data_IF_143506656850
#
_entry.id   IF_143506656850
#
_cell.length_a   1.000
_cell.length_b   1.000
_cell.length_c   1.000
_cell.angle_alpha   90.00
_cell.angle_beta   90.00
_cell.angle_gamma   90.00
#
_symmetry.space_group_name_H-M   'P 1'
#
loop_
_entity.id
_entity.type
_entity.pdbx_description
1 polymer ?
2 polymer ?
3 polymer ?
#
loop_
_entity_poly.entity_id
_entity_poly.type
_entity_poly.pdbx_seq_one_letter_code
_entity_poly.pdbx_strand_id
2 'polydeoxyribonucleotide' '(DC)(DC)(DA)(DA)(DA)(DA)(DA)(DA)(DC)(DA)(DT)(DA)(DA)(DA)(DA)(DT)(DA)(DA)(DC)(DA)(DT)(DG)(DA)(DG)(DT)(DT)(DA)(DC)(DT)(DT)(DT)(DA)(DT)(DG)(DT)(DT)(DT)(DT)(DT)(DC)' ?
3 'polydeoxyribonucleotide' '(DG)(DA)(DA)(DA)(DA)(DA)(DC)(DA)(DT)(DA)(DA)(DA)(DG)(DT)(DA)(DA)(DC)(DT)(DC)(DA)(DT)(DG)(DT)(DT)(DA)(DT)(DT)(DT)(DT)(DA)(DT)(DG)(DT)(DT)(DT)(DT)(DT)(DT)(DG)(DG)' ?
#
# COMPACT_ATOMS: atom_id res chain seq x y z
N UNK A 2 -15.72 -21.09 25.03
CA UNK A 2 -15.22 -22.43 24.72
C UNK A 2 -16.27 -23.59 24.83
N UNK A 3 -16.66 -24.14 23.67
CA UNK A 3 -17.72 -25.13 23.56
C UNK A 3 -17.16 -26.52 23.28
N UNK A 4 -17.78 -27.54 23.88
CA UNK A 4 -17.46 -28.94 23.59
C UNK A 4 -18.67 -29.57 22.94
N UNK A 5 -18.48 -30.10 21.73
CA UNK A 5 -19.59 -30.57 20.89
C UNK A 5 -19.54 -32.09 20.74
N UNK A 6 -20.64 -32.74 21.13
CA UNK A 6 -20.80 -34.18 20.97
C UNK A 6 -19.71 -34.96 21.69
N UNK A 7 -19.24 -34.44 22.83
CA UNK A 7 -18.13 -35.02 23.57
C UNK A 7 -16.97 -35.36 22.63
N UNK A 8 -16.66 -34.49 21.67
CA UNK A 8 -15.61 -34.84 20.72
C UNK A 8 -14.77 -33.62 20.37
N UNK A 9 -15.41 -32.59 19.78
CA UNK A 9 -14.74 -31.36 19.39
C UNK A 9 -14.84 -30.32 20.50
N UNK A 10 -13.78 -29.54 20.66
CA UNK A 10 -13.80 -28.31 21.45
C UNK A 10 -13.68 -27.15 20.48
N UNK A 11 -14.73 -26.33 20.42
CA UNK A 11 -14.80 -25.19 19.52
C UNK A 11 -14.38 -23.94 20.28
N UNK A 12 -13.53 -23.14 19.66
CA UNK A 12 -13.15 -21.84 20.24
C UNK A 12 -13.51 -20.75 19.24
N UNK A 13 -14.58 -20.00 19.49
CA UNK A 13 -15.09 -19.10 18.45
C UNK A 13 -14.25 -17.84 18.29
N UNK A 14 -13.34 -17.57 19.22
CA UNK A 14 -12.52 -16.36 19.14
C UNK A 14 -11.25 -16.58 18.33
N UNK A 15 -10.77 -17.82 18.29
CA UNK A 15 -9.68 -18.16 17.39
C UNK A 15 -10.16 -18.92 16.16
N UNK A 16 -11.44 -19.31 16.11
CA UNK A 16 -12.04 -20.05 15.00
C UNK A 16 -11.36 -21.41 14.82
N UNK A 17 -11.29 -22.17 15.91
CA UNK A 17 -10.50 -23.39 15.92
C UNK A 17 -11.33 -24.54 16.47
N UNK A 18 -11.02 -25.73 15.96
CA UNK A 18 -11.75 -26.95 16.27
C UNK A 18 -10.72 -28.01 16.65
N UNK A 19 -10.79 -28.51 17.89
CA UNK A 19 -9.89 -29.57 18.33
C UNK A 19 -10.70 -30.85 18.48
N UNK A 20 -10.43 -31.80 17.59
CA UNK A 20 -10.93 -33.16 17.73
C UNK A 20 -10.14 -33.85 18.86
N UNK A 21 -10.83 -34.39 19.86
CA UNK A 21 -10.13 -34.95 21.02
C UNK A 21 -9.53 -36.34 20.75
N UNK A 22 -9.79 -36.94 19.58
CA UNK A 22 -9.19 -38.24 19.29
C UNK A 22 -7.71 -38.09 19.00
N UNK A 23 -7.35 -37.10 18.17
CA UNK A 23 -5.96 -36.83 17.80
C UNK A 23 -5.75 -35.32 17.95
N UNK A 24 -5.65 -34.85 19.18
CA UNK A 24 -5.36 -33.44 19.38
C UNK A 24 -3.94 -33.15 18.87
N UNK A 25 -3.80 -32.96 17.55
CA UNK A 25 -2.53 -32.71 16.87
C UNK A 25 -2.72 -31.82 15.66
N UNK A 26 -3.97 -31.60 15.27
CA UNK A 26 -4.32 -30.64 14.25
C UNK A 26 -5.40 -29.73 14.80
N UNK A 27 -5.11 -28.44 14.88
CA UNK A 27 -6.09 -27.43 15.25
C UNK A 27 -6.90 -27.12 13.99
N UNK A 28 -8.07 -27.76 13.87
CA UNK A 28 -8.91 -27.59 12.69
C UNK A 28 -9.32 -26.13 12.61
N UNK A 29 -9.12 -25.54 11.43
CA UNK A 29 -9.19 -24.10 11.21
C UNK A 29 -10.47 -23.80 10.44
N UNK A 30 -11.43 -23.18 11.12
CA UNK A 30 -12.72 -22.87 10.49
C UNK A 30 -12.65 -21.52 9.79
N UNK A 31 -13.34 -21.42 8.66
CA UNK A 31 -13.55 -20.12 8.05
C UNK A 31 -14.39 -19.22 8.93
N UNK A 32 -14.44 -17.94 8.58
CA UNK A 32 -15.23 -16.97 9.31
C UNK A 32 -16.71 -17.37 9.34
N UNK A 33 -17.32 -17.42 8.15
CA UNK A 33 -18.73 -17.80 8.04
C UNK A 33 -19.01 -19.12 8.74
N UNK A 34 -18.19 -20.13 8.47
CA UNK A 34 -18.37 -21.42 9.15
C UNK A 34 -18.31 -21.26 10.67
N UNK A 35 -17.36 -20.47 11.19
CA UNK A 35 -17.25 -20.29 12.63
C UNK A 35 -18.47 -19.60 13.20
N UNK A 36 -18.87 -18.48 12.60
CA UNK A 36 -19.97 -17.68 13.14
C UNK A 36 -21.28 -18.44 13.13
N UNK A 37 -21.53 -19.24 12.08
CA UNK A 37 -22.66 -20.18 12.08
C UNK A 37 -22.61 -21.08 13.31
N UNK A 38 -21.52 -21.82 13.49
CA UNK A 38 -21.42 -22.73 14.64
C UNK A 38 -21.57 -21.96 15.95
N UNK A 39 -21.06 -20.73 16.00
CA UNK A 39 -21.18 -19.91 17.19
C UNK A 39 -22.65 -19.69 17.57
N UNK A 40 -23.46 -19.30 16.60
CA UNK A 40 -24.86 -19.05 16.93
C UNK A 40 -25.57 -20.33 17.31
N UNK A 41 -25.32 -21.42 16.57
CA UNK A 41 -25.98 -22.69 16.83
C UNK A 41 -25.66 -23.20 18.22
N UNK A 42 -24.37 -23.14 18.60
CA UNK A 42 -23.95 -23.57 19.92
C UNK A 42 -24.49 -22.65 21.02
N UNK A 43 -24.61 -21.35 20.74
CA UNK A 43 -25.24 -20.42 21.67
C UNK A 43 -26.70 -20.72 21.94
N UNK A 44 -27.37 -21.48 21.07
CA UNK A 44 -28.81 -21.75 21.14
C UNK A 44 -29.01 -23.22 20.76
N UNK A 45 -28.65 -24.13 21.67
CA UNK A 45 -28.56 -25.54 21.29
C UNK A 45 -29.93 -26.16 21.14
N UNK A 46 -30.06 -27.08 20.18
CA UNK A 46 -31.31 -27.78 19.92
C UNK A 46 -32.44 -26.80 19.62
N UNK A 47 -32.12 -25.64 19.09
CA UNK A 47 -33.12 -24.70 18.61
C UNK A 47 -33.00 -24.58 17.10
N UNK A 48 -34.12 -24.34 16.44
CA UNK A 48 -34.13 -24.15 15.00
C UNK A 48 -33.95 -22.66 14.73
N UNK A 49 -32.84 -22.30 14.09
CA UNK A 49 -32.57 -20.90 13.77
C UNK A 49 -32.82 -20.65 12.28
N UNK A 50 -33.81 -19.80 11.99
CA UNK A 50 -34.24 -19.43 10.64
C UNK A 50 -33.04 -19.09 9.78
N UNK A 51 -33.20 -19.10 8.45
CA UNK A 51 -32.08 -18.67 7.61
C UNK A 51 -31.72 -17.20 7.88
N UNK A 52 -32.74 -16.36 8.07
CA UNK A 52 -32.51 -14.93 8.17
C UNK A 52 -31.77 -14.59 9.45
N UNK A 53 -32.04 -15.32 10.53
CA UNK A 53 -31.32 -15.05 11.76
C UNK A 53 -29.88 -15.50 11.64
N UNK A 54 -29.67 -16.67 11.02
CA UNK A 54 -28.31 -17.07 10.69
C UNK A 54 -27.63 -16.04 9.79
N UNK A 55 -28.27 -15.65 8.69
CA UNK A 55 -27.66 -14.68 7.78
C UNK A 55 -27.32 -13.38 8.50
N UNK A 56 -28.26 -12.87 9.29
CA UNK A 56 -28.02 -11.63 10.02
C UNK A 56 -26.79 -11.75 10.92
N UNK A 57 -26.68 -12.88 11.62
CA UNK A 57 -25.58 -13.07 12.56
C UNK A 57 -24.25 -13.19 11.83
N UNK A 58 -24.25 -13.90 10.70
CA UNK A 58 -23.00 -14.26 10.05
C UNK A 58 -22.52 -13.15 9.12
N UNK A 59 -23.44 -12.47 8.43
CA UNK A 59 -23.07 -11.55 7.36
C UNK A 59 -23.62 -10.15 7.67
N UNK A 60 -22.72 -9.25 8.08
CA UNK A 60 -23.06 -7.90 8.51
C UNK A 60 -22.38 -6.80 7.71
N UNK A 61 -21.39 -7.13 6.87
CA UNK A 61 -20.63 -6.15 6.10
C UNK A 61 -21.51 -5.04 5.55
N UNK A 62 -21.08 -3.81 5.78
CA UNK A 62 -21.87 -2.64 5.42
C UNK A 62 -21.89 -2.45 3.92
N UNK A 63 -23.10 -2.33 3.34
CA UNK A 63 -23.28 -2.08 1.93
C UNK A 63 -23.33 -3.30 1.02
N UNK A 64 -22.80 -4.44 1.46
CA UNK A 64 -22.73 -5.66 0.64
C UNK A 64 -23.48 -6.77 1.36
N UNK A 65 -24.57 -7.24 0.76
CA UNK A 65 -25.39 -8.30 1.33
C UNK A 65 -25.31 -9.52 0.42
N UNK A 66 -24.91 -10.64 0.98
CA UNK A 66 -24.73 -11.86 0.19
C UNK A 66 -26.07 -12.54 -0.04
N UNK A 67 -26.09 -13.46 -0.99
CA UNK A 67 -27.30 -14.20 -1.27
C UNK A 67 -27.51 -15.29 -0.22
N UNK A 68 -28.77 -15.74 -0.13
CA UNK A 68 -29.09 -16.92 0.68
C UNK A 68 -28.20 -18.10 0.34
N UNK A 69 -27.71 -18.16 -0.92
CA UNK A 69 -26.84 -19.25 -1.36
C UNK A 69 -25.66 -19.46 -0.41
N UNK A 70 -25.12 -18.37 0.13
CA UNK A 70 -23.88 -18.43 0.89
C UNK A 70 -24.06 -19.26 2.16
N UNK A 71 -25.28 -19.24 2.73
CA UNK A 71 -25.56 -20.00 3.94
C UNK A 71 -25.63 -21.50 3.67
N UNK A 72 -26.29 -21.88 2.58
CA UNK A 72 -26.31 -23.28 2.17
C UNK A 72 -24.90 -23.82 1.96
N UNK A 73 -24.01 -22.99 1.43
CA UNK A 73 -22.62 -23.39 1.19
C UNK A 73 -21.79 -23.44 2.47
N UNK A 74 -22.01 -22.50 3.40
CA UNK A 74 -21.26 -22.54 4.65
C UNK A 74 -21.69 -23.73 5.50
N UNK A 75 -22.95 -24.14 5.39
CA UNK A 75 -23.40 -25.29 6.16
C UNK A 75 -22.76 -26.56 5.63
N UNK A 76 -22.73 -26.70 4.31
CA UNK A 76 -21.99 -27.77 3.65
C UNK A 76 -20.57 -27.83 4.17
N UNK A 77 -19.91 -26.67 4.20
CA UNK A 77 -18.50 -26.57 4.57
C UNK A 77 -18.29 -26.89 6.04
N UNK A 78 -19.22 -26.42 6.88
CA UNK A 78 -19.16 -26.66 8.32
C UNK A 78 -19.34 -28.15 8.62
N UNK A 79 -20.24 -28.80 7.89
CA UNK A 79 -20.51 -30.22 8.12
C UNK A 79 -19.30 -31.05 7.71
N UNK A 80 -18.73 -30.74 6.54
CA UNK A 80 -17.49 -31.37 6.09
C UNK A 80 -16.43 -31.29 7.17
N UNK A 81 -16.09 -30.07 7.61
CA UNK A 81 -15.12 -29.91 8.69
C UNK A 81 -15.49 -30.74 9.91
N UNK A 82 -16.79 -30.88 10.18
CA UNK A 82 -17.21 -31.56 11.39
C UNK A 82 -17.31 -33.06 11.20
N UNK A 83 -17.17 -33.56 9.98
CA UNK A 83 -17.56 -34.94 9.66
C UNK A 83 -19.01 -35.16 10.04
N UNK A 84 -19.88 -34.31 9.51
CA UNK A 84 -21.31 -34.46 9.73
C UNK A 84 -21.93 -35.06 8.49
N UNK A 85 -22.79 -36.06 8.69
CA UNK A 85 -23.44 -36.76 7.59
C UNK A 85 -24.80 -36.12 7.34
N UNK A 86 -25.12 -35.85 6.07
CA UNK A 86 -26.35 -35.12 5.76
C UNK A 86 -27.61 -35.98 5.98
N UNK A 87 -27.46 -37.30 6.03
CA UNK A 87 -28.48 -38.16 6.61
C UNK A 87 -27.76 -39.39 7.14
N UNK A 88 -27.91 -39.68 8.43
CA UNK A 88 -28.65 -38.88 9.41
C UNK A 88 -27.70 -37.92 10.14
N UNK A 89 -28.07 -36.64 10.18
CA UNK A 89 -27.23 -35.64 10.85
C UNK A 89 -26.87 -36.06 12.27
N UNK A 90 -25.63 -35.72 12.68
CA UNK A 90 -25.11 -35.90 14.03
C UNK A 90 -24.74 -34.58 14.71
N UNK A 91 -24.45 -33.52 13.95
CA UNK A 91 -24.16 -32.20 14.50
C UNK A 91 -25.21 -31.19 14.07
N UNK A 92 -25.30 -30.89 12.78
CA UNK A 92 -26.20 -29.85 12.28
C UNK A 92 -27.32 -30.51 11.49
N UNK A 93 -28.56 -30.12 11.78
CA UNK A 93 -29.76 -30.73 11.23
C UNK A 93 -30.56 -29.71 10.42
N UNK A 94 -31.09 -30.12 9.28
CA UNK A 94 -31.82 -29.21 8.42
C UNK A 94 -33.30 -29.28 8.73
N UNK A 95 -33.96 -28.13 8.80
CA UNK A 95 -35.41 -28.10 8.96
C UNK A 95 -35.98 -27.32 7.79
N UNK A 96 -36.41 -27.98 6.72
CA UNK A 96 -36.78 -27.24 5.50
C UNK A 96 -37.82 -26.18 5.75
N UNK A 97 -37.69 -25.07 5.02
CA UNK A 97 -38.52 -23.89 5.13
C UNK A 97 -38.40 -23.23 6.48
N UNK A 98 -37.41 -23.65 7.29
CA UNK A 98 -37.35 -23.19 8.67
C UNK A 98 -35.96 -22.96 9.23
N UNK A 99 -34.89 -23.51 8.64
CA UNK A 99 -33.55 -23.16 9.09
C UNK A 99 -32.71 -24.34 9.50
N UNK A 100 -31.67 -24.11 10.31
CA UNK A 100 -30.80 -25.17 10.78
C UNK A 100 -30.87 -25.23 12.30
N UNK A 101 -30.29 -26.29 12.86
CA UNK A 101 -30.53 -26.68 14.24
C UNK A 101 -29.40 -27.59 14.68
N UNK A 102 -28.71 -27.21 15.74
CA UNK A 102 -27.59 -27.99 16.29
C UNK A 102 -28.19 -29.04 17.21
N UNK A 103 -28.06 -30.32 16.82
CA UNK A 103 -28.55 -31.43 17.64
C UNK A 103 -27.45 -32.10 18.47
N UNK A 104 -26.18 -31.76 18.24
CA UNK A 104 -25.08 -32.33 19.01
C UNK A 104 -25.07 -31.81 20.45
N UNK A 105 -24.40 -32.54 21.34
CA UNK A 105 -24.37 -32.16 22.74
C UNK A 105 -23.42 -31.00 22.95
N UNK A 106 -23.86 -30.01 23.73
CA UNK A 106 -23.11 -28.76 23.89
C UNK A 106 -22.90 -28.50 25.38
N UNK A 107 -21.63 -28.45 25.79
CA UNK A 107 -21.21 -28.11 27.14
C UNK A 107 -20.31 -26.90 27.08
N UNK A 108 -20.43 -26.03 28.07
CA UNK A 108 -19.61 -24.83 28.10
C UNK A 108 -18.33 -25.06 28.89
N UNK A 109 -17.31 -24.26 28.58
CA UNK A 109 -16.02 -24.29 29.27
C UNK A 109 -15.46 -25.70 29.40
N UNK B 1 -14.85 13.38 0.13
CA UNK B 1 -14.07 14.41 -0.55
C UNK B 1 -13.45 13.82 -1.80
N UNK B 2 -13.72 14.41 -2.96
CA UNK B 2 -13.11 13.91 -4.19
C UNK B 2 -11.84 14.70 -4.48
N UNK B 3 -10.97 14.13 -5.32
CA UNK B 3 -9.68 14.72 -5.69
C UNK B 3 -9.54 14.69 -7.22
N UNK B 4 -8.84 15.67 -7.77
CA UNK B 4 -8.53 15.68 -9.20
C UNK B 4 -7.02 15.53 -9.35
N UNK B 5 -6.63 14.52 -10.12
CA UNK B 5 -5.23 14.17 -10.31
C UNK B 5 -4.76 14.49 -11.71
N UNK B 6 -3.82 15.42 -11.82
CA UNK B 6 -2.96 15.60 -12.98
C UNK B 6 -3.70 16.27 -14.10
N UNK B 7 -4.82 16.91 -13.79
CA UNK B 7 -5.76 17.48 -14.77
C UNK B 7 -6.40 16.38 -15.65
N UNK B 8 -6.48 15.14 -15.14
CA UNK B 8 -6.99 14.07 -16.00
C UNK B 8 -7.99 13.19 -15.25
N UNK B 9 -7.58 12.64 -14.12
CA UNK B 9 -8.44 11.72 -13.41
C UNK B 9 -9.20 12.40 -12.29
N UNK B 10 -10.34 11.82 -11.94
CA UNK B 10 -11.09 12.19 -10.75
C UNK B 10 -11.24 10.97 -9.84
N UNK B 11 -10.66 11.06 -8.65
CA UNK B 11 -10.62 9.96 -7.69
C UNK B 11 -11.67 10.20 -6.61
N UNK B 12 -12.55 9.24 -6.40
CA UNK B 12 -13.46 9.34 -5.26
C UNK B 12 -13.11 8.30 -4.19
N UNK B 13 -12.57 8.71 -3.06
CA UNK B 13 -12.21 7.71 -2.04
C UNK B 13 -13.42 7.01 -1.40
N UNK B 14 -14.61 7.61 -1.40
CA UNK B 14 -15.77 6.92 -0.85
C UNK B 14 -16.13 5.71 -1.70
N UNK B 15 -16.59 5.96 -2.93
CA UNK B 15 -16.97 4.93 -3.88
C UNK B 15 -15.78 4.16 -4.46
N UNK B 16 -14.55 4.67 -4.31
CA UNK B 16 -13.32 4.00 -4.78
C UNK B 16 -13.22 3.94 -6.31
N UNK B 17 -13.47 5.08 -6.94
CA UNK B 17 -13.68 5.18 -8.38
C UNK B 17 -12.64 6.08 -8.95
N UNK B 18 -12.22 5.80 -10.15
CA UNK B 18 -11.30 6.64 -10.89
C UNK B 18 -11.93 6.87 -12.24
N UNK B 19 -12.27 8.11 -12.55
CA UNK B 19 -12.86 8.46 -13.84
C UNK B 19 -11.83 9.25 -14.61
N UNK B 20 -11.48 8.74 -15.79
CA UNK B 20 -10.54 9.44 -16.64
C UNK B 20 -11.32 10.47 -17.44
N UNK B 21 -10.80 11.69 -17.56
CA UNK B 21 -11.54 12.69 -18.32
C UNK B 21 -11.42 12.46 -19.83
N UNK B 22 -10.45 11.65 -20.27
CA UNK B 22 -10.30 11.27 -21.67
C UNK B 22 -11.25 10.13 -22.08
N UNK B 23 -11.92 9.49 -21.12
CA UNK B 23 -12.88 8.43 -21.37
C UNK B 23 -14.20 8.77 -20.71
N UNK B 24 -14.13 9.36 -19.52
CA UNK B 24 -15.23 10.08 -18.87
C UNK B 24 -16.44 9.19 -18.64
N UNK B 25 -16.76 8.40 -19.66
CA UNK B 25 -17.88 7.49 -19.54
C UNK B 25 -17.47 6.23 -18.79
N UNK B 26 -16.17 5.93 -18.75
CA UNK B 26 -15.63 4.68 -18.22
C UNK B 26 -15.15 4.90 -16.79
N UNK B 27 -15.70 4.10 -15.86
CA UNK B 27 -15.43 4.21 -14.44
C UNK B 27 -14.40 3.14 -14.07
N UNK B 28 -13.17 3.54 -13.80
CA UNK B 28 -12.17 2.60 -13.30
C UNK B 28 -12.44 2.32 -11.82
N UNK B 29 -12.48 1.04 -11.47
CA UNK B 29 -12.98 0.53 -10.20
C UNK B 29 -11.80 -0.01 -9.39
N UNK B 30 -11.39 0.75 -8.36
CA UNK B 30 -10.19 0.44 -7.57
C UNK B 30 -10.49 -0.46 -6.38
N UNK B 31 -9.57 -1.36 -6.07
CA UNK B 31 -9.63 -2.07 -4.81
C UNK B 31 -9.48 -1.13 -3.64
N UNK B 32 -9.79 -1.66 -2.45
CA UNK B 32 -9.64 -0.89 -1.22
C UNK B 32 -8.20 -0.48 -1.01
N UNK B 33 -7.29 -1.45 -0.99
CA UNK B 33 -5.90 -1.09 -0.76
C UNK B 33 -5.48 0.01 -1.73
N UNK B 34 -5.80 -0.16 -3.02
CA UNK B 34 -5.34 0.80 -4.01
C UNK B 34 -5.99 2.17 -3.79
N UNK B 35 -7.21 2.19 -3.28
CA UNK B 35 -7.87 3.44 -2.96
C UNK B 35 -7.24 4.10 -1.74
N UNK B 36 -7.07 3.32 -0.67
CA UNK B 36 -6.41 3.82 0.51
C UNK B 36 -5.01 4.33 0.18
N UNK B 37 -4.26 3.62 -0.68
CA UNK B 37 -2.91 4.07 -1.03
C UNK B 37 -3.00 5.41 -1.71
N UNK B 38 -3.75 5.47 -2.81
CA UNK B 38 -3.93 6.71 -3.54
C UNK B 38 -4.42 7.83 -2.62
N UNK B 39 -5.34 7.52 -1.69
CA UNK B 39 -5.82 8.53 -0.76
C UNK B 39 -4.66 9.19 -0.02
N UNK B 40 -3.95 8.37 0.76
CA UNK B 40 -2.84 8.86 1.59
C UNK B 40 -1.79 9.57 0.73
N UNK B 41 -1.48 9.05 -0.46
CA UNK B 41 -0.55 9.74 -1.35
C UNK B 41 -1.04 11.16 -1.68
N UNK B 42 -2.33 11.30 -2.00
CA UNK B 42 -2.90 12.61 -2.30
C UNK B 42 -2.96 13.51 -1.07
N UNK B 43 -3.21 12.94 0.10
CA UNK B 43 -3.20 13.72 1.33
C UNK B 43 -1.86 14.36 1.61
N UNK B 44 -0.78 13.83 1.03
CA UNK B 44 0.58 14.32 1.25
C UNK B 44 1.17 14.48 -0.12
N UNK B 45 0.79 15.52 -0.85
CA UNK B 45 1.15 15.61 -2.27
C UNK B 45 2.63 15.89 -2.44
N UNK B 46 3.19 15.33 -3.50
CA UNK B 46 4.60 15.51 -3.80
C UNK B 46 5.49 15.24 -2.59
N UNK B 47 5.02 14.48 -1.61
CA UNK B 47 5.80 14.01 -0.46
C UNK B 47 6.08 12.53 -0.60
N UNK B 48 7.26 12.12 -0.13
CA UNK B 48 7.66 10.71 -0.19
C UNK B 48 7.16 10.00 1.08
N UNK B 49 6.28 9.00 0.89
CA UNK B 49 5.59 8.32 1.98
C UNK B 49 6.22 6.96 2.19
N UNK B 50 6.74 6.72 3.40
CA UNK B 50 7.55 5.56 3.69
C UNK B 50 6.78 4.26 3.48
N UNK B 51 7.53 3.16 3.33
CA UNK B 51 6.84 1.88 3.20
C UNK B 51 6.10 1.52 4.48
N UNK B 52 6.64 1.89 5.65
CA UNK B 52 5.94 1.58 6.89
C UNK B 52 4.64 2.35 7.01
N UNK B 53 4.68 3.64 6.70
CA UNK B 53 3.49 4.46 6.80
C UNK B 53 2.39 3.94 5.89
N UNK B 54 2.74 3.65 4.63
CA UNK B 54 1.72 3.10 3.73
C UNK B 54 1.18 1.80 4.30
N UNK B 55 2.07 0.92 4.75
CA UNK B 55 1.66 -0.36 5.34
C UNK B 55 0.71 -0.13 6.51
N UNK B 56 1.18 0.60 7.52
CA UNK B 56 0.34 1.05 8.64
C UNK B 56 -1.06 1.45 8.19
N UNK B 57 -1.13 2.46 7.32
CA UNK B 57 -2.43 3.00 6.97
C UNK B 57 -3.24 2.03 6.13
N UNK B 58 -2.62 1.42 5.15
CA UNK B 58 -3.42 0.64 4.22
C UNK B 58 -3.84 -0.68 4.84
N UNK B 59 -3.04 -1.23 5.76
CA UNK B 59 -3.33 -2.55 6.30
C UNK B 59 -3.43 -2.54 7.82
N UNK B 60 -2.32 -2.33 8.54
CA UNK B 60 -2.30 -2.61 9.96
C UNK B 60 -3.38 -1.84 10.69
N UNK B 61 -3.48 -0.54 10.43
CA UNK B 61 -4.49 0.26 11.12
C UNK B 61 -5.91 -0.19 10.80
N UNK B 62 -6.14 -0.89 9.69
CA UNK B 62 -7.45 -1.45 9.36
C UNK B 62 -7.63 -2.88 9.82
N UNK B 63 -6.72 -3.41 10.64
CA UNK B 63 -6.92 -4.75 11.16
C UNK B 63 -6.44 -5.89 10.30
N UNK B 64 -5.68 -5.63 9.22
CA UNK B 64 -5.09 -6.69 8.41
C UNK B 64 -3.58 -6.65 8.57
N UNK B 65 -2.95 -7.83 8.63
CA UNK B 65 -1.49 -7.94 8.71
C UNK B 65 -1.02 -8.72 7.50
N UNK B 66 -0.01 -8.19 6.81
CA UNK B 66 0.29 -8.65 5.46
C UNK B 66 1.78 -8.39 5.19
N UNK B 67 2.36 -9.20 4.30
CA UNK B 67 3.77 -9.02 3.97
C UNK B 67 4.00 -7.67 3.31
N UNK B 68 5.19 -7.09 3.54
CA UNK B 68 5.55 -5.87 2.84
C UNK B 68 5.62 -6.08 1.33
N UNK B 69 5.61 -7.33 0.87
CA UNK B 69 5.39 -7.62 -0.54
C UNK B 69 4.11 -6.98 -1.06
N UNK B 70 3.04 -7.02 -0.26
CA UNK B 70 1.70 -6.71 -0.76
C UNK B 70 1.57 -5.25 -1.16
N UNK B 71 2.42 -4.39 -0.59
CA UNK B 71 2.50 -2.99 -1.00
C UNK B 71 3.10 -2.84 -2.39
N UNK B 72 4.24 -3.52 -2.66
CA UNK B 72 4.84 -3.44 -3.99
C UNK B 72 3.86 -3.90 -5.05
N UNK B 73 2.99 -4.87 -4.71
CA UNK B 73 2.01 -5.39 -5.66
C UNK B 73 0.84 -4.42 -5.86
N UNK B 74 0.38 -3.79 -4.78
CA UNK B 74 -0.68 -2.81 -4.88
C UNK B 74 -0.28 -1.64 -5.76
N UNK B 75 0.96 -1.17 -5.62
CA UNK B 75 1.44 -0.07 -6.44
C UNK B 75 1.47 -0.44 -7.92
N UNK B 76 2.03 -1.60 -8.25
CA UNK B 76 1.96 -2.10 -9.61
C UNK B 76 0.54 -2.03 -10.13
N UNK B 77 -0.41 -2.41 -9.27
CA UNK B 77 -1.81 -2.46 -9.68
C UNK B 77 -2.38 -1.06 -9.86
N UNK B 78 -2.04 -0.16 -8.92
CA UNK B 78 -2.46 1.24 -9.00
C UNK B 78 -1.91 1.90 -10.27
N UNK B 79 -0.61 1.72 -10.53
CA UNK B 79 0.01 2.25 -11.74
C UNK B 79 -0.66 1.71 -13.00
N UNK B 80 -0.93 0.40 -13.03
CA UNK B 80 -1.72 -0.16 -14.12
C UNK B 80 -3.04 0.60 -14.25
N UNK B 81 -3.74 0.80 -13.13
CA UNK B 81 -5.04 1.45 -13.19
C UNK B 81 -4.91 2.90 -13.66
N UNK B 82 -3.77 3.54 -13.40
CA UNK B 82 -3.53 4.92 -13.77
C UNK B 82 -2.96 5.08 -15.15
N UNK B 83 -2.51 3.97 -15.76
CA UNK B 83 -1.77 3.99 -16.99
C UNK B 83 -0.52 4.85 -16.83
N UNK B 84 0.15 4.64 -15.69
CA UNK B 84 1.48 5.16 -15.40
C UNK B 84 2.50 4.17 -15.96
N UNK B 85 3.75 4.61 -16.06
CA UNK B 85 4.81 3.72 -16.50
C UNK B 85 5.94 3.81 -15.48
N UNK B 86 6.63 2.70 -15.28
CA UNK B 86 7.61 2.65 -14.19
C UNK B 86 8.81 3.54 -14.50
N UNK B 87 9.22 3.64 -15.75
CA UNK B 87 9.90 4.84 -16.19
C UNK B 87 9.51 5.02 -17.65
N UNK B 88 8.96 6.18 -17.98
CA UNK B 88 8.90 7.46 -17.24
C UNK B 88 7.65 7.81 -16.43
N UNK B 89 7.75 7.78 -15.10
CA UNK B 89 6.55 7.98 -14.28
C UNK B 89 5.99 9.39 -14.42
N UNK B 90 4.65 9.49 -14.36
CA UNK B 90 3.97 10.76 -14.28
C UNK B 90 3.03 10.87 -13.10
N UNK B 91 2.63 9.76 -12.47
CA UNK B 91 1.69 9.81 -11.35
C UNK B 91 2.34 9.35 -10.05
N UNK B 92 2.75 8.07 -9.95
CA UNK B 92 3.31 7.50 -8.73
C UNK B 92 4.77 7.20 -9.01
N UNK B 93 5.65 7.72 -8.16
CA UNK B 93 7.09 7.62 -8.32
C UNK B 93 7.68 6.80 -7.17
N UNK B 94 8.77 6.09 -7.45
CA UNK B 94 9.43 5.22 -6.47
C UNK B 94 10.74 5.84 -5.96
N UNK B 95 10.95 5.76 -4.65
CA UNK B 95 12.16 6.34 -4.10
C UNK B 95 12.82 5.25 -3.26
N UNK B 96 13.70 4.44 -3.85
CA UNK B 96 14.14 3.23 -3.16
C UNK B 96 14.64 3.49 -1.74
N UNK B 97 14.23 2.60 -0.83
CA UNK B 97 14.59 2.66 0.57
C UNK B 97 13.96 3.87 1.25
N UNK B 98 12.98 4.50 0.60
CA UNK B 98 12.30 5.63 1.22
C UNK B 98 10.79 5.53 1.08
N UNK B 99 10.29 4.87 0.04
CA UNK B 99 8.85 4.75 -0.13
C UNK B 99 8.36 5.17 -1.51
N UNK B 100 7.11 5.65 -1.58
CA UNK B 100 6.48 6.08 -2.81
C UNK B 100 6.02 7.53 -2.70
N UNK B 101 5.86 8.17 -3.86
CA UNK B 101 5.58 9.60 -3.90
C UNK B 101 4.67 9.96 -5.07
N UNK B 102 3.61 10.71 -4.76
CA UNK B 102 2.64 11.15 -5.76
C UNK B 102 3.11 12.46 -6.40
N UNK B 103 3.71 12.36 -7.60
CA UNK B 103 4.28 13.53 -8.24
C UNK B 103 3.29 14.22 -9.17
N UNK B 104 2.11 13.65 -9.36
CA UNK B 104 1.06 14.30 -10.12
C UNK B 104 0.40 15.38 -9.25
N UNK B 105 -0.36 16.25 -9.89
CA UNK B 105 -0.95 17.41 -9.24
C UNK B 105 -2.24 17.00 -8.57
N UNK B 106 -2.55 17.66 -7.46
CA UNK B 106 -3.64 17.20 -6.60
C UNK B 106 -4.50 18.40 -6.26
N UNK B 107 -5.74 18.39 -6.71
CA UNK B 107 -6.71 19.44 -6.42
C UNK B 107 -7.91 18.81 -5.71
N UNK B 108 -8.47 19.53 -4.73
CA UNK B 108 -9.55 18.99 -3.93
C UNK B 108 -10.92 19.47 -4.41
N UNK B 109 -11.96 18.88 -3.83
CA UNK B 109 -13.36 19.27 -4.03
C UNK B 109 -14.16 19.18 -2.73
N UNK C 1 10.24 24.08 -3.78
CA UNK C 1 11.03 25.21 -4.27
C UNK C 1 11.85 24.83 -5.51
N UNK C 2 11.52 25.40 -6.67
CA UNK C 2 12.26 25.10 -7.89
C UNK C 2 13.50 26.00 -7.99
N UNK C 3 14.52 25.52 -8.70
CA UNK C 3 15.74 26.28 -8.91
C UNK C 3 16.06 26.32 -10.40
N UNK C 4 16.67 27.44 -10.82
CA UNK C 4 17.21 27.60 -12.17
C UNK C 4 18.71 27.75 -12.03
N UNK C 5 19.44 26.83 -12.66
CA UNK C 5 20.89 26.71 -12.56
C UNK C 5 21.52 27.11 -13.88
N UNK C 6 22.55 27.94 -13.82
CA UNK C 6 23.39 28.30 -14.96
C UNK C 6 22.57 28.87 -16.10
N UNK C 7 21.37 29.37 -15.81
CA UNK C 7 20.45 29.89 -16.82
C UNK C 7 20.19 28.85 -17.92
N UNK C 8 20.12 27.57 -17.56
CA UNK C 8 19.91 26.53 -18.56
C UNK C 8 18.99 25.45 -18.01
N UNK C 9 19.30 24.95 -16.82
CA UNK C 9 18.51 23.86 -16.26
C UNK C 9 17.52 24.38 -15.26
N UNK C 10 16.39 23.68 -15.18
CA UNK C 10 15.39 23.86 -14.12
C UNK C 10 15.43 22.62 -13.23
N UNK C 11 15.75 22.81 -11.95
CA UNK C 11 15.94 21.74 -10.99
C UNK C 11 14.77 21.74 -10.02
N UNK C 12 14.05 20.62 -9.96
CA UNK C 12 12.97 20.46 -8.99
C UNK C 12 13.39 19.47 -7.91
N UNK C 13 13.76 19.93 -6.70
CA UNK C 13 14.35 19.01 -5.72
C UNK C 13 13.36 18.01 -5.13
N UNK C 14 12.07 18.26 -5.28
CA UNK C 14 11.03 17.43 -4.72
C UNK C 14 10.65 16.32 -5.70
N UNK C 15 10.31 16.67 -6.93
CA UNK C 15 10.03 15.63 -7.92
C UNK C 15 11.30 14.93 -8.36
N UNK C 16 12.46 15.59 -8.21
CA UNK C 16 13.79 15.10 -8.59
C UNK C 16 14.01 15.13 -10.09
N UNK C 17 13.60 16.23 -10.72
CA UNK C 17 13.61 16.38 -12.18
C UNK C 17 14.54 17.51 -12.62
N UNK C 18 15.05 17.38 -13.84
CA UNK C 18 15.92 18.36 -14.47
C UNK C 18 15.42 18.56 -15.90
N UNK C 19 14.96 19.78 -16.20
CA UNK C 19 14.60 20.15 -17.57
C UNK C 19 15.68 21.07 -18.10
N UNK C 20 16.40 20.60 -19.11
CA UNK C 20 17.32 21.46 -19.85
C UNK C 20 16.52 22.37 -20.77
N UNK C 21 16.81 23.67 -20.74
CA UNK C 21 16.06 24.57 -21.61
C UNK C 21 16.24 24.23 -23.09
N UNK C 22 17.38 23.63 -23.48
CA UNK C 22 17.63 23.22 -24.86
C UNK C 22 16.89 21.96 -25.25
N UNK C 23 16.32 21.28 -24.26
CA UNK C 23 15.57 20.07 -24.42
C UNK C 23 14.37 20.23 -23.51
N UNK C 24 13.48 21.13 -23.91
CA UNK C 24 12.40 21.55 -23.03
C UNK C 24 11.32 20.48 -22.89
N UNK C 25 11.27 19.53 -23.83
CA UNK C 25 10.20 18.53 -23.85
C UNK C 25 10.77 17.15 -23.53
N UNK C 26 11.43 17.06 -22.39
CA UNK C 26 12.24 15.93 -21.95
C UNK C 26 12.57 16.12 -20.49
N UNK C 27 12.25 15.15 -19.64
CA UNK C 27 12.51 15.25 -18.20
C UNK C 27 13.75 14.42 -17.92
N UNK C 28 14.71 15.03 -17.23
CA UNK C 28 15.89 14.29 -16.77
C UNK C 28 15.65 13.85 -15.34
N UNK C 29 15.62 12.54 -15.14
CA UNK C 29 15.34 11.96 -13.83
C UNK C 29 16.64 11.62 -13.12
N UNK C 30 16.92 12.35 -12.05
CA UNK C 30 18.07 12.14 -11.19
C UNK C 30 17.76 11.08 -10.15
N UNK C 31 18.77 10.32 -9.75
CA UNK C 31 18.63 9.52 -8.56
C UNK C 31 18.38 10.39 -7.34
N UNK C 32 17.87 9.78 -6.27
CA UNK C 32 17.73 10.49 -5.00
C UNK C 32 19.05 11.11 -4.57
N UNK C 33 20.10 10.30 -4.52
CA UNK C 33 21.41 10.80 -4.11
C UNK C 33 21.82 11.98 -4.97
N UNK C 34 21.78 11.81 -6.29
CA UNK C 34 22.20 12.91 -7.17
C UNK C 34 21.34 14.14 -6.93
N UNK C 35 20.04 13.93 -6.70
CA UNK C 35 19.16 15.04 -6.42
C UNK C 35 19.53 15.74 -5.11
N UNK C 36 19.81 14.98 -4.04
CA UNK C 36 20.00 15.58 -2.72
C UNK C 36 21.33 16.32 -2.64
N UNK C 37 22.33 15.83 -3.40
CA UNK C 37 23.61 16.52 -3.56
C UNK C 37 23.39 17.90 -4.17
N UNK C 38 22.72 17.93 -5.34
CA UNK C 38 22.50 19.17 -6.06
C UNK C 38 21.66 20.14 -5.25
N UNK C 39 20.74 19.62 -4.45
CA UNK C 39 19.95 20.45 -3.55
C UNK C 39 20.87 21.17 -2.56
N UNK C 40 21.67 20.41 -1.82
CA UNK C 40 22.51 21.00 -0.78
C UNK C 40 23.51 21.98 -1.36
N UNK C 41 24.11 21.62 -2.50
CA UNK C 41 25.02 22.52 -3.19
C UNK C 41 24.33 23.83 -3.58
N UNK C 42 23.15 23.73 -4.21
CA UNK C 42 22.41 24.91 -4.62
C UNK C 42 22.01 25.76 -3.42
N UNK C 43 21.70 25.13 -2.26
CA UNK C 43 21.25 25.87 -1.10
C UNK C 43 22.35 26.74 -0.49
N UNK C 44 23.63 26.42 -0.75
CA UNK C 44 24.76 27.29 -0.40
C UNK C 44 25.57 27.54 -1.68
N UNK C 45 25.12 28.48 -2.52
CA UNK C 45 25.74 28.59 -3.84
C UNK C 45 27.13 29.16 -3.73
N UNK C 46 28.02 28.63 -4.57
CA UNK C 46 29.42 29.04 -4.58
C UNK C 46 30.08 28.86 -3.21
N UNK C 47 29.58 27.95 -2.39
CA UNK C 47 30.23 27.58 -1.14
C UNK C 47 30.79 26.16 -1.24
N UNK C 48 31.87 25.91 -0.54
CA UNK C 48 32.49 24.59 -0.50
C UNK C 48 31.75 23.78 0.57
N UNK C 49 31.06 22.71 0.16
CA UNK C 49 30.49 21.77 1.10
C UNK C 49 31.47 20.61 1.26
N UNK C 50 31.91 20.39 2.51
CA UNK C 50 32.84 19.32 2.86
C UNK C 50 32.33 17.96 2.36
N UNK C 51 33.22 16.98 2.17
CA UNK C 51 32.75 15.62 1.90
C UNK C 51 31.80 15.16 2.98
N UNK C 52 32.20 15.34 4.23
CA UNK C 52 31.37 14.82 5.30
C UNK C 52 29.99 15.47 5.28
N UNK C 53 29.92 16.78 5.07
CA UNK C 53 28.61 17.41 5.09
C UNK C 53 27.72 16.83 4.00
N UNK C 54 28.29 16.64 2.81
CA UNK C 54 27.51 16.02 1.75
C UNK C 54 27.08 14.62 2.16
N UNK C 55 28.03 13.83 2.66
CA UNK C 55 27.74 12.48 3.12
C UNK C 55 26.62 12.49 4.15
N UNK C 56 26.71 13.36 5.16
CA UNK C 56 25.74 13.32 6.24
C UNK C 56 24.34 13.69 5.75
N UNK C 57 24.22 14.73 4.93
CA UNK C 57 22.89 15.14 4.47
C UNK C 57 22.31 14.15 3.47
N UNK C 58 23.16 13.63 2.58
CA UNK C 58 22.65 12.78 1.51
C UNK C 58 22.36 11.38 2.03
N UNK C 59 23.21 10.84 2.91
CA UNK C 59 23.05 9.46 3.36
C UNK C 59 22.75 9.35 4.86
N UNK C 60 23.65 9.79 5.74
CA UNK C 60 23.51 9.46 7.16
C UNK C 60 22.23 10.04 7.73
N UNK C 61 21.96 11.32 7.45
CA UNK C 61 20.73 11.94 7.94
C UNK C 61 19.51 11.44 7.20
N UNK C 62 19.50 10.15 6.91
CA UNK C 62 18.41 9.47 6.21
C UNK C 62 18.44 8.03 6.66
N UNK C 63 19.31 7.69 7.61
CA UNK C 63 19.47 6.34 8.09
C UNK C 63 20.26 5.43 7.19
N UNK C 64 21.10 5.97 6.33
CA UNK C 64 21.88 5.16 5.39
C UNK C 64 23.36 5.36 5.63
N UNK C 65 24.07 4.25 5.83
CA UNK C 65 25.52 4.25 6.00
C UNK C 65 26.19 3.67 4.76
N UNK C 66 27.10 4.45 4.17
CA UNK C 66 27.80 4.06 2.95
C UNK C 66 29.24 4.54 3.01
N UNK C 67 30.11 3.88 2.25
CA UNK C 67 31.48 4.35 2.11
C UNK C 67 31.49 5.70 1.44
N UNK C 68 32.54 6.46 1.74
CA UNK C 68 32.75 7.74 1.09
C UNK C 68 32.81 7.62 -0.43
N UNK C 69 33.06 6.41 -0.96
CA UNK C 69 33.10 6.23 -2.40
C UNK C 69 31.76 6.58 -3.05
N UNK C 70 30.65 6.44 -2.31
CA UNK C 70 29.33 6.66 -2.87
C UNK C 70 29.12 8.10 -3.26
N UNK C 71 29.76 9.03 -2.56
CA UNK C 71 29.69 10.43 -2.93
C UNK C 71 30.43 10.71 -4.24
N UNK C 72 31.70 10.27 -4.33
CA UNK C 72 32.46 10.47 -5.56
C UNK C 72 31.69 9.97 -6.77
N UNK C 73 31.01 8.82 -6.60
CA UNK C 73 30.24 8.17 -7.64
C UNK C 73 28.95 8.93 -7.97
N UNK C 74 28.28 9.47 -6.95
CA UNK C 74 27.08 10.27 -7.22
C UNK C 74 27.44 11.56 -7.93
N UNK C 75 28.62 12.11 -7.64
CA UNK C 75 29.02 13.37 -8.27
C UNK C 75 29.30 13.17 -9.76
N UNK C 76 30.17 12.20 -10.06
CA UNK C 76 30.31 11.68 -11.42
C UNK C 76 28.99 11.57 -12.16
N UNK C 77 27.98 10.99 -11.50
CA UNK C 77 26.68 10.76 -12.13
C UNK C 77 25.92 12.06 -12.31
N UNK C 78 25.82 12.86 -11.26
CA UNK C 78 25.30 14.22 -11.34
C UNK C 78 25.91 14.97 -12.53
N UNK C 79 27.24 15.01 -12.62
CA UNK C 79 27.89 15.71 -13.73
C UNK C 79 27.43 15.16 -15.07
N UNK C 80 27.35 13.83 -15.18
CA UNK C 80 26.87 13.21 -16.40
C UNK C 80 25.45 13.66 -16.70
N UNK C 81 24.58 13.69 -15.69
CA UNK C 81 23.23 14.16 -15.96
C UNK C 81 23.25 15.61 -16.41
N UNK C 82 24.16 16.41 -15.84
CA UNK C 82 24.30 17.82 -16.20
C UNK C 82 25.03 18.03 -17.51
N UNK C 83 25.70 16.99 -18.03
CA UNK C 83 26.67 17.14 -19.10
C UNK C 83 27.63 18.26 -18.73
N UNK C 84 28.14 18.16 -17.50
CA UNK C 84 29.27 18.96 -17.07
C UNK C 84 30.56 18.30 -17.53
N UNK C 85 31.60 19.09 -17.66
CA UNK C 85 32.89 18.56 -18.05
C UNK C 85 33.75 18.47 -16.80
N UNK C 86 34.43 17.34 -16.62
CA UNK C 86 35.20 17.18 -15.38
C UNK C 86 36.29 18.23 -15.26
N UNK C 87 37.07 18.45 -16.33
CA UNK C 87 37.92 19.62 -16.19
C UNK C 87 37.87 20.51 -17.43
N UNK C 88 36.71 21.12 -17.60
CA UNK C 88 36.58 22.57 -17.53
C UNK C 88 35.18 22.69 -16.93
N UNK C 89 35.07 22.53 -15.61
CA UNK C 89 33.76 22.38 -14.99
C UNK C 89 32.91 23.62 -15.08
N UNK C 90 31.70 23.46 -15.60
CA UNK C 90 30.71 24.53 -15.73
C UNK C 90 29.81 24.67 -14.52
N UNK C 91 29.44 23.58 -13.86
CA UNK C 91 28.41 23.60 -12.84
C UNK C 91 28.95 23.23 -11.47
N UNK C 92 29.48 22.01 -11.32
CA UNK C 92 29.92 21.43 -10.05
C UNK C 92 31.44 21.32 -10.09
N UNK C 93 32.10 21.95 -9.12
CA UNK C 93 33.56 21.99 -9.10
C UNK C 93 34.14 21.23 -7.89
N UNK C 94 35.28 20.57 -8.11
CA UNK C 94 35.99 19.83 -7.07
C UNK C 94 36.98 20.73 -6.32
N UNK C 95 37.00 20.60 -4.99
CA UNK C 95 37.97 21.32 -4.19
C UNK C 95 38.77 20.26 -3.43
N UNK C 96 39.76 19.62 -4.04
CA UNK C 96 40.37 18.43 -3.42
C UNK C 96 40.66 18.62 -1.94
N UNK C 97 40.58 17.52 -1.20
CA UNK C 97 40.83 17.50 0.24
C UNK C 97 39.84 18.41 1.00
N UNK C 98 38.68 18.72 0.41
CA UNK C 98 37.71 19.60 1.04
C UNK C 98 36.31 19.14 0.70
N UNK C 99 35.94 19.24 -0.56
CA UNK C 99 34.68 18.73 -1.03
C UNK C 99 34.39 19.24 -2.43
N UNK C 100 33.19 19.75 -2.59
CA UNK C 100 32.63 20.14 -3.87
C UNK C 100 31.90 21.45 -3.68
N UNK C 101 31.70 22.16 -4.77
CA UNK C 101 31.03 23.46 -4.70
C UNK C 101 30.29 23.70 -6.00
N UNK C 102 29.17 24.40 -5.89
CA UNK C 102 28.34 24.71 -7.04
C UNK C 102 28.80 26.07 -7.51
N UNK C 103 29.48 26.11 -8.66
CA UNK C 103 29.93 27.37 -9.21
C UNK C 103 28.92 27.97 -10.19
N UNK C 104 27.88 27.25 -10.58
CA UNK C 104 26.95 27.79 -11.56
C UNK C 104 25.97 28.75 -10.88
N UNK C 105 25.27 29.52 -11.69
CA UNK C 105 24.41 30.55 -11.13
C UNK C 105 23.11 29.92 -10.64
N UNK C 106 22.58 30.45 -9.55
CA UNK C 106 21.46 29.83 -8.87
C UNK C 106 20.40 30.90 -8.64
N UNK C 107 19.26 30.73 -9.27
CA UNK C 107 18.11 31.60 -9.05
C UNK C 107 16.91 30.74 -8.63
N UNK C 108 16.20 31.21 -7.60
CA UNK C 108 14.93 30.60 -7.22
C UNK C 108 13.85 31.07 -8.21
N UNK C 109 12.60 30.65 -7.97
CA UNK C 109 11.49 30.86 -8.90
C UNK C 109 10.24 31.50 -8.27
#
# INVERSE_FOLDING_TARGET
>A
MKFILAEKFTFDPLSNTLIDKEDSEEIIRLGSNESRILWLLAQRPNEVISRNDLHDFVWREQGFEVDDSSLTQAISTLRKMLKDSTKSPQYVKTVPKRGYQLIARVETV
>B
MKFILAEKFTFDPLSNTLIDKEDSEEIIRLGSNESRILWLLAQRPNEVISRNDLHDFVWREQGFEVDDSSLTQAISTLRKMLKDSTKSPQYVKTVPKRGYQLIARVETV
>C
MKFILAEKFTFDPLSNTLIDKEDSEEIIRLGSNESRILWLLAQRPNEVISRNDLHDFVWREQGFEVDDSSLTQAISTLRKMLKDSTKSPQYVKTVPKRGYQLIARVETV
#
